data_IF_132036571082
#
_entry.id   IF_132036571082
#
_cell.length_a   1.000
_cell.length_b   1.000
_cell.length_c   1.000
_cell.angle_alpha   90.00
_cell.angle_beta   90.00
_cell.angle_gamma   90.00
#
_symmetry.space_group_name_H-M   'P 1'
#
loop_
_entity.id
_entity.type
_entity.pdbx_description
1 polymer ?
#
# COMPACT_ATOMS: atom_id res chain seq x y z
N UNK A 1 -30.01 -8.20 -7.73
CA UNK A 1 -29.56 -8.15 -5.76
C UNK A 1 -30.77 -9.34 -6.14
N UNK A 2 -30.21 -10.20 -5.28
CA UNK A 2 -31.25 -11.57 -4.86
C UNK A 2 -32.13 -10.73 -3.75
N UNK A 3 -33.14 -11.28 -4.01
CA UNK A 3 -34.10 -11.33 -2.40
C UNK A 3 -33.87 -11.80 -1.29
N UNK A 4 -33.29 -12.99 -1.38
CA UNK A 4 -32.55 -13.53 -0.13
C UNK A 4 -31.25 -12.92 0.55
N UNK A 5 -30.92 -11.92 -0.19
CA UNK A 5 -29.37 -11.13 0.47
C UNK A 5 -30.04 -10.46 1.14
N UNK A 6 -31.12 -9.72 1.03
CA UNK A 6 -31.68 -8.76 2.04
C UNK A 6 -32.29 -8.62 3.14
N UNK A 7 -32.78 -10.11 3.55
CA UNK A 7 -33.38 -10.79 4.93
C UNK A 7 -32.03 -11.21 5.62
N UNK A 8 -30.96 -11.08 5.12
CA UNK A 8 -30.00 -11.94 5.96
C UNK A 8 -28.99 -10.72 6.45
N UNK A 9 -28.99 -9.21 5.90
CA UNK A 9 -28.58 -8.43 6.88
C UNK A 9 -29.20 -7.85 8.23
N UNK A 10 -30.09 -8.04 8.51
CA UNK A 10 -31.21 -7.66 9.50
C UNK A 10 -31.22 -7.96 11.27
N UNK A 11 -30.13 -9.57 10.97
CA UNK A 11 -29.85 -10.18 11.40
C UNK A 11 -28.56 -10.77 12.49
N UNK A 12 -27.83 -9.70 11.71
CA UNK A 12 -26.04 -9.82 12.12
C UNK A 12 -25.81 -9.21 13.56
N UNK A 13 -26.15 -10.25 14.83
CA UNK A 13 -25.31 -9.69 15.88
C UNK A 13 -24.44 -9.31 16.22
N UNK A 14 -24.01 -7.93 16.59
CA UNK A 14 -21.91 -7.78 16.64
C UNK A 14 -21.69 -9.19 17.53
N UNK A 15 -20.83 -9.72 17.06
CA UNK A 15 -19.82 -10.48 18.02
C UNK A 15 -18.71 -10.63 18.47
N UNK A 16 -18.24 -9.25 19.42
CA UNK A 16 -17.48 -9.06 20.07
C UNK A 16 -16.00 -9.91 20.40
N UNK A 17 -14.87 -9.79 20.73
CA UNK A 17 -14.36 -10.64 21.81
C UNK A 17 -14.56 -10.29 23.03
N UNK A 18 -14.36 -11.31 24.38
CA UNK A 18 -14.96 -11.39 25.55
C UNK A 18 -14.63 -10.25 26.50
N UNK A 19 -12.90 -9.56 25.76
CA UNK A 19 -12.83 -8.38 26.24
C UNK A 19 -13.28 -7.03 25.86
N UNK A 20 -13.65 -6.96 24.51
CA UNK A 20 -15.01 -5.73 24.49
C UNK A 20 -16.22 -5.74 25.25
N UNK A 21 -16.99 -6.81 25.95
CA UNK A 21 -17.70 -7.16 27.17
C UNK A 21 -17.21 -6.67 28.13
N UNK A 22 -15.53 -7.40 28.81
CA UNK A 22 -15.36 -7.07 29.79
C UNK A 22 -14.63 -5.52 30.07
N UNK A 23 -14.27 -4.88 29.34
CA UNK A 23 -14.14 -3.51 29.12
C UNK A 23 -15.30 -2.55 29.52
N UNK A 24 -16.18 -3.26 28.56
CA UNK A 24 -17.41 -2.24 28.95
C UNK A 24 -18.13 -2.25 30.20
N UNK A 25 -18.27 -3.14 30.86
CA UNK A 25 -18.47 -4.05 31.76
C UNK A 25 -18.16 -3.44 33.09
N UNK A 26 -16.43 -3.04 33.28
CA UNK A 26 -15.73 -1.96 33.97
C UNK A 26 -16.20 -0.99 34.07
N UNK A 27 -16.14 0.22 32.72
CA UNK A 27 -16.35 0.87 32.57
C UNK A 27 -17.92 1.52 33.43
N UNK A 28 -19.17 0.80 32.69
CA UNK A 28 -20.17 0.74 32.80
C UNK A 28 -20.39 0.99 34.65
N UNK A 29 -19.87 -0.32 34.90
CA UNK A 29 -19.99 -0.59 36.51
C UNK A 29 -19.20 0.69 37.15
N UNK A 30 -18.54 1.44 36.78
CA UNK A 30 -18.14 3.03 37.41
C UNK A 30 -19.16 4.03 37.19
N UNK A 31 -20.20 3.98 36.41
CA UNK A 31 -20.71 4.90 36.05
C UNK A 31 -20.86 5.53 34.66
N UNK A 32 -19.48 4.86 33.71
CA UNK A 32 -18.86 5.91 32.56
C UNK A 32 -19.92 4.62 31.47
N UNK A 33 -20.60 5.46 30.73
CA UNK A 33 -21.31 5.11 29.86
C UNK A 33 -20.87 4.80 28.32
N UNK A 34 -20.58 3.69 27.73
CA UNK A 34 -19.58 3.02 27.00
C UNK A 34 -20.11 2.11 25.41
N UNK A 35 -19.31 2.34 24.59
CA UNK A 35 -20.17 2.07 23.35
C UNK A 35 -19.02 1.11 22.43
N UNK A 36 -19.30 0.25 21.62
CA UNK A 36 -18.53 -0.09 20.37
C UNK A 36 -18.84 0.63 18.99
N UNK A 37 -17.45 1.08 18.74
CA UNK A 37 -17.77 2.34 17.89
C UNK A 37 -16.89 1.78 16.43
N UNK A 38 -17.29 2.68 15.26
CA UNK A 38 -16.41 2.64 13.98
C UNK A 38 -16.04 1.49 13.42
N UNK A 39 -15.21 0.88 12.78
CA UNK A 39 -14.66 0.09 11.44
C UNK A 39 -15.08 -1.42 12.13
N UNK A 40 -15.27 -1.87 13.23
CA UNK A 40 -15.47 -2.59 13.73
C UNK A 40 -16.96 -2.99 14.25
N UNK A 41 -17.85 -2.10 14.32
CA UNK A 41 -19.10 -2.41 14.25
C UNK A 41 -19.98 -2.55 12.65
N UNK A 42 -19.24 -1.26 11.72
CA UNK A 42 -19.79 -1.68 10.41
C UNK A 42 -19.38 -2.88 9.78
N UNK A 43 -17.76 -3.41 10.08
CA UNK A 43 -17.25 -4.70 9.26
C UNK A 43 -18.43 -6.01 9.76
N UNK A 44 -18.28 -6.24 10.96
CA UNK A 44 -19.34 -6.63 11.05
C UNK A 44 -20.70 -6.78 10.97
N UNK A 45 -21.60 -5.94 10.55
CA UNK A 45 -22.44 -5.42 10.03
C UNK A 45 -22.67 -5.90 8.83
N UNK A 46 -21.77 -5.64 7.99
CA UNK A 46 -21.39 -6.20 6.63
C UNK A 46 -20.79 -6.88 6.78
N UNK A 47 -20.71 -8.22 7.66
CA UNK A 47 -20.23 -9.29 7.71
C UNK A 47 -19.03 -9.67 7.70
N UNK A 48 -18.30 -9.09 7.45
CA UNK A 48 -16.80 -9.01 7.70
C UNK A 48 -16.22 -9.44 9.10
N UNK A 49 -15.51 -10.19 9.47
CA UNK A 49 -15.08 -10.34 10.57
C UNK A 49 -14.17 -8.84 10.94
N UNK A 50 -13.71 -8.42 12.09
CA UNK A 50 -13.15 -7.17 12.72
C UNK A 50 -12.30 -7.96 13.88
N UNK A 51 -11.02 -7.02 13.56
CA UNK A 51 -10.39 -7.62 15.12
C UNK A 51 -9.61 -6.46 15.35
N UNK A 52 -10.24 -5.33 14.94
CA UNK A 52 -9.75 -3.84 15.77
C UNK A 52 -10.97 -3.04 15.82
N UNK A 53 -11.29 -3.81 17.30
CA UNK A 53 -12.58 -3.09 18.28
C UNK A 53 -12.00 -1.67 18.91
N UNK A 54 -13.10 -0.74 18.77
CA UNK A 54 -12.90 0.64 19.19
C UNK A 54 -13.84 0.39 20.27
N UNK A 55 -13.35 1.15 20.99
CA UNK A 55 -14.69 1.81 22.75
C UNK A 55 -14.87 3.03 22.95
N UNK A 56 -15.76 3.81 22.71
CA UNK A 56 -15.89 5.12 22.75
C UNK A 56 -16.55 5.45 24.06
N UNK A 57 -15.98 5.97 25.01
CA UNK A 57 -16.85 6.36 26.57
C UNK A 57 -16.91 7.39 27.12
N UNK A 58 -17.89 7.65 27.72
CA UNK A 58 -17.93 9.14 28.40
C UNK A 58 -16.60 9.57 29.68
N UNK A 59 -15.51 7.93 30.12
CA UNK A 59 -14.74 7.87 31.10
C UNK A 59 -13.91 9.22 30.40
N UNK A 60 -13.24 10.14 30.94
CA UNK A 60 -11.77 10.60 30.61
C UNK A 60 -10.49 9.76 30.51
N UNK A 61 -9.58 10.05 30.08
CA UNK A 61 -8.02 9.06 30.11
C UNK A 61 -7.60 8.95 31.42
N UNK A 62 -7.51 9.56 32.37
CA UNK A 62 -7.22 9.58 33.81
C UNK A 62 -8.12 8.49 34.39
N UNK A 63 -9.61 8.45 34.37
CA UNK A 63 -10.16 7.31 34.71
C UNK A 63 -9.93 6.22 34.47
N UNK A 64 -10.12 5.91 32.87
CA UNK A 64 -9.70 4.83 32.45
C UNK A 64 -8.36 4.48 33.10
N UNK A 65 -7.69 5.26 33.36
CA UNK A 65 -6.30 4.48 33.50
C UNK A 65 -6.61 4.46 35.36
N UNK A 66 -7.06 4.70 35.84
CA UNK A 66 -7.23 4.11 37.31
C UNK A 66 -8.19 3.33 37.53
N UNK A 67 -9.33 2.66 36.17
CA UNK A 67 -9.99 1.35 36.26
C UNK A 67 -9.04 0.55 36.25
N UNK A 68 -8.53 0.80 34.91
CA UNK A 68 -7.42 -0.69 34.17
C UNK A 68 -5.78 -0.49 34.38
N UNK A 69 -5.32 -1.43 34.93
CA UNK A 69 -3.97 -1.84 35.90
C UNK A 69 -3.24 -1.97 34.68
N UNK A 70 -3.45 -2.05 33.46
CA UNK A 70 -3.00 -2.06 31.92
C UNK A 70 -3.19 -1.04 31.00
N UNK A 71 -2.96 0.00 31.41
CA UNK A 71 -2.61 1.19 29.94
C UNK A 71 -1.67 1.13 29.39
N UNK A 72 -1.91 1.65 28.01
CA UNK A 72 -0.83 2.21 27.06
C UNK A 72 -1.41 3.50 26.62
N UNK A 73 -0.65 4.99 27.07
CA UNK A 73 -0.96 6.55 26.65
C UNK A 73 -0.67 6.25 25.09
N UNK A 74 -1.34 6.17 23.83
CA UNK A 74 -1.71 6.15 22.88
C UNK A 74 -2.19 7.93 22.38
N UNK A 75 -2.88 7.91 22.88
CA UNK A 75 -2.85 9.61 21.91
C UNK A 75 -3.85 10.16 23.27
N UNK A 76 -3.31 10.11 24.39
CA UNK A 76 -4.25 11.26 25.92
C UNK A 76 -4.84 12.42 25.12
N UNK A 77 -3.83 13.27 24.47
CA UNK A 77 -4.21 14.95 24.11
C UNK A 77 -5.76 15.11 23.27
N UNK A 78 -5.82 13.47 22.68
CA UNK A 78 -6.72 13.29 21.76
C UNK A 78 -8.38 12.72 22.51
N UNK A 79 -8.02 11.83 24.07
CA UNK A 79 -8.70 11.30 24.44
C UNK A 79 -8.35 9.72 24.44
N UNK A 80 -7.06 8.98 23.81
CA UNK A 80 -7.48 7.28 23.51
C UNK A 80 -6.28 7.03 24.12
N UNK A 81 -6.69 6.13 25.18
CA UNK A 81 -6.00 5.00 26.03
C UNK A 81 -6.07 4.05 25.19
N UNK A 82 -4.86 2.88 25.62
CA UNK A 82 -5.08 1.28 24.86
C UNK A 82 -5.33 0.65 26.22
N UNK A 83 -6.32 -0.44 26.29
CA UNK A 83 -6.29 -0.94 27.21
C UNK A 83 -5.56 -2.17 27.15
N UNK A 84 -4.90 -3.09 27.74
CA UNK A 84 -4.60 -4.24 27.08
C UNK A 84 -5.40 -5.42 27.78
N UNK A 85 -5.93 -6.53 27.31
CA UNK A 85 -6.53 -7.41 27.95
C UNK A 85 -5.17 -8.50 28.26
N UNK A 86 -6.15 -9.68 29.09
CA UNK A 86 -5.20 -10.53 29.39
C UNK A 86 -4.70 -11.45 28.85
N UNK A 87 -4.93 -11.80 27.18
CA UNK A 87 -3.99 -12.29 26.42
C UNK A 87 -3.03 -11.36 25.89
N UNK A 88 -3.22 -10.24 26.24
CA UNK A 88 -2.02 -8.99 25.64
C UNK A 88 -2.55 -8.17 24.59
N UNK A 89 -4.26 -8.53 24.09
CA UNK A 89 -4.69 -7.99 22.50
C UNK A 89 -4.98 -6.66 23.40
N UNK A 90 -4.54 -5.02 22.73
CA UNK A 90 -4.91 -3.99 22.67
C UNK A 90 -6.54 -3.41 22.07
N UNK A 91 -6.97 -2.91 23.39
CA UNK A 91 -8.39 -2.02 22.43
C UNK A 91 -8.11 -0.91 22.94
N UNK A 92 -8.63 0.19 22.06
CA UNK A 92 -8.56 1.53 22.08
C UNK A 92 -9.63 2.09 22.75
N UNK A 93 -9.55 2.82 24.01
CA UNK A 93 -10.78 3.16 24.54
C UNK A 93 -10.42 4.69 24.52
N UNK A 94 -11.37 5.49 23.83
CA UNK A 94 -11.21 6.86 23.70
C UNK A 94 -12.39 7.13 24.21
N UNK A 95 -12.20 8.33 24.72
CA UNK A 95 -13.44 9.55 25.33
C UNK A 95 -14.15 9.95 24.76
N UNK A 96 -15.70 10.24 24.53
CA UNK A 96 -16.38 11.10 23.60
C UNK A 96 -15.79 12.40 23.32
N UNK A 97 -15.79 12.90 22.21
CA UNK A 97 -15.33 13.97 21.61
C UNK A 97 -15.89 14.25 20.76
N UNK A 98 -16.17 16.15 20.85
CA UNK A 98 -16.38 17.09 19.25
C UNK A 98 -15.20 17.78 19.05
N UNK A 99 -15.22 17.96 17.76
CA UNK A 99 -14.02 18.61 16.74
C UNK A 99 -14.60 20.38 16.99
N UNK A 100 -13.82 21.20 17.78
CA UNK A 100 -14.50 22.44 17.98
C UNK A 100 -13.98 23.67 17.00
N UNK A 101 -12.91 23.57 16.50
CA UNK A 101 -12.14 24.01 15.41
C UNK A 101 -11.24 23.51 14.28
N UNK A 102 -11.28 23.72 13.34
CA UNK A 102 -11.19 22.21 12.50
C UNK A 102 -10.09 23.16 11.56
N UNK A 103 -8.72 23.33 11.34
CA UNK A 103 -8.00 23.52 10.47
C UNK A 103 -6.84 22.37 9.55
N UNK A 104 -8.04 22.04 8.51
CA UNK A 104 -7.33 20.46 8.14
C UNK A 104 -7.38 19.73 9.44
N UNK A 105 -6.33 18.78 9.15
CA UNK A 105 -6.15 17.95 10.25
C UNK A 105 -6.20 17.89 11.86
N UNK A 106 -5.71 19.40 11.63
CA UNK A 106 -5.99 19.49 13.59
C UNK A 106 -7.06 20.21 13.84
N UNK A 107 -8.05 18.95 14.31
CA UNK A 107 -9.26 19.53 15.16
C UNK A 107 -8.77 19.63 17.03
N UNK A 108 -8.63 21.16 17.32
CA UNK A 108 -9.03 21.26 18.95
C UNK A 108 -10.46 20.30 19.28
N UNK A 109 -9.82 19.47 19.85
CA UNK A 109 -10.87 18.12 20.60
C UNK A 109 -11.15 18.64 21.55
N UNK A 110 -12.43 19.33 22.15
CA UNK A 110 -12.64 18.99 23.34
C UNK A 110 -14.15 17.71 23.77
N UNK A 111 -13.71 17.56 25.30
CA UNK A 111 -14.32 15.84 25.61
C UNK A 111 -15.73 16.15 25.58
N UNK A 112 -16.44 15.26 25.12
CA UNK A 112 -18.13 15.69 25.38
C UNK A 112 -18.59 14.61 26.35
N UNK A 113 -19.77 14.32 26.62
CA UNK A 113 -20.54 13.71 27.64
C UNK A 113 -21.62 12.91 26.73
N UNK A 114 -21.82 13.06 25.52
CA UNK A 114 -22.57 12.41 24.95
C UNK A 114 -22.03 11.64 23.54
N UNK A 115 -23.00 10.71 23.23
CA UNK A 115 -22.24 9.60 22.03
C UNK A 115 -22.30 10.47 20.93
N UNK A 116 -23.52 11.06 20.84
CA UNK A 116 -23.99 11.84 19.16
C UNK A 116 -22.83 12.92 19.24
N UNK A 117 -22.47 13.56 20.15
CA UNK A 117 -20.93 14.67 20.03
C UNK A 117 -20.09 13.64 19.31
N UNK A 118 -19.61 12.41 20.04
CA UNK A 118 -18.53 11.65 18.89
C UNK A 118 -18.55 10.64 17.45
N UNK A 119 -20.18 10.43 17.68
CA UNK A 119 -20.77 9.92 16.27
C UNK A 119 -20.93 11.12 15.18
N UNK A 120 -21.59 12.41 15.03
CA UNK A 120 -21.42 13.33 14.70
C UNK A 120 -20.14 14.16 13.53
N UNK A 121 -18.81 13.69 14.58
CA UNK A 121 -17.41 14.38 13.63
C UNK A 121 -17.18 13.16 12.74
N UNK A 122 -17.85 12.33 12.60
CA UNK A 122 -17.23 11.00 11.77
C UNK A 122 -17.19 11.33 10.13
N UNK A 123 -16.59 10.74 9.92
CA UNK A 123 -16.28 10.87 8.20
C UNK A 123 -17.69 10.37 7.60
N UNK A 124 -18.42 9.24 7.62
CA UNK A 124 -19.12 8.42 7.10
C UNK A 124 -20.52 8.14 8.04
N UNK A 125 -21.89 7.89 7.22
CA UNK A 125 -22.78 7.28 8.13
C UNK A 125 -22.27 5.96 8.60
N UNK A 126 -21.84 4.84 7.30
CA UNK A 126 -21.31 3.77 7.96
C UNK A 126 -20.01 3.34 9.18
N UNK A 127 -19.80 4.35 9.13
CA UNK A 127 -18.76 4.78 10.50
C UNK A 127 -19.23 5.27 11.69
N UNK A 128 -20.49 6.12 11.60
CA UNK A 128 -21.33 6.40 12.82
C UNK A 128 -22.16 6.11 13.29
N UNK A 129 -22.15 4.33 13.64
CA UNK A 129 -23.35 3.58 14.07
C UNK A 129 -22.37 3.07 15.16
N UNK A 130 -23.01 2.60 16.58
CA UNK A 130 -22.72 2.48 17.69
C UNK A 130 -23.17 1.37 18.12
N UNK A 131 -23.05 -0.12 18.37
CA UNK A 131 -23.17 -0.92 19.44
C UNK A 131 -22.97 -1.17 20.72
N UNK A 132 -23.70 -1.08 21.73
CA UNK A 132 -23.71 -1.44 23.21
C UNK A 132 -23.57 -2.95 23.63
N UNK A 133 -22.33 -3.36 23.97
CA UNK A 133 -22.09 -5.16 23.92
C UNK A 133 -22.82 -5.74 24.97
N UNK A 134 -23.07 -4.88 25.80
CA UNK A 134 -24.40 -5.24 27.44
C UNK A 134 -25.16 -5.44 27.56
N UNK A 135 -25.66 -4.41 26.28
CA UNK A 135 -27.37 -4.57 26.17
C UNK A 135 -27.99 -4.89 24.64
N UNK A 136 -27.31 -5.54 23.74
CA UNK A 136 -27.20 -5.60 22.14
C UNK A 136 -27.63 -4.77 21.66
N UNK A 137 -27.65 -3.61 21.41
CA UNK A 137 -28.43 -2.64 21.10
C UNK A 137 -27.71 -2.08 20.42
N UNK A 138 -28.41 -1.41 19.18
CA UNK A 138 -27.71 -0.71 18.13
C UNK A 138 -27.92 0.69 18.26
N UNK A 139 -26.92 1.92 18.02
CA UNK A 139 -27.20 3.39 17.94
C UNK A 139 -26.76 3.94 17.14
N UNK A 140 -27.83 4.19 15.94
CA UNK A 140 -27.81 5.11 14.70
C UNK A 140 -28.29 6.19 14.53
N UNK A 141 -27.73 7.54 14.71
CA UNK A 141 -28.33 8.45 14.62
C UNK A 141 -28.35 8.86 13.53
N UNK A 142 -27.45 8.69 12.75
CA UNK A 142 -27.19 9.25 10.70
C UNK A 142 -27.37 8.38 10.12
N UNK A 143 -28.12 7.12 10.06
CA UNK A 143 -28.62 5.73 9.10
C UNK A 143 -27.73 5.43 8.65
N UNK A 144 -26.67 5.09 9.11
CA UNK A 144 -25.41 4.67 8.58
C UNK A 144 -25.91 2.91 8.32
N UNK A 145 -26.52 2.30 9.27
CA UNK A 145 -27.36 1.11 8.83
C UNK A 145 -28.51 1.03 7.72
N UNK A 146 -28.96 1.94 7.38
CA UNK A 146 -29.53 2.14 5.72
C UNK A 146 -28.87 2.25 4.84
N UNK A 147 -28.08 2.85 4.71
CA UNK A 147 -26.75 3.32 4.01
C UNK A 147 -26.19 1.94 3.71
N UNK A 148 -25.54 1.19 4.60
CA UNK A 148 -25.31 -0.13 4.29
C UNK A 148 -25.83 -0.57 3.88
N UNK A 149 -27.53 -1.19 4.00
CA UNK A 149 -27.72 -2.37 3.54
C UNK A 149 -28.27 -1.75 2.06
N UNK A 150 -28.58 -0.22 1.56
CA UNK A 150 -27.75 -0.18 0.29
C UNK A 150 -27.31 0.04 -0.31
N UNK A 151 -26.00 -0.32 0.03
CA UNK A 151 -24.69 -0.25 -0.48
C UNK A 151 -24.05 1.40 -0.78
N UNK A 152 -24.61 2.03 0.63
CA UNK A 152 -24.02 3.72 -0.15
C UNK A 152 -23.34 4.01 0.43
N UNK A 153 -22.19 4.91 0.28
CA UNK A 153 -21.41 5.82 0.85
C UNK A 153 -21.60 7.22 1.13
N UNK A 154 -21.68 8.16 2.27
CA UNK A 154 -22.98 8.85 2.50
C UNK A 154 -22.02 9.61 3.67
N UNK A 155 -21.82 11.10 3.80
CA UNK A 155 -20.78 11.76 4.87
C UNK A 155 -21.85 12.16 5.78
N UNK A 156 -21.40 12.42 7.01
CA UNK A 156 -22.26 12.94 8.46
C UNK A 156 -22.20 14.12 7.84
N UNK A 157 -23.62 14.68 7.80
CA UNK A 157 -23.69 15.84 7.85
C UNK A 157 -23.43 16.72 6.36
N UNK A 158 -23.17 18.06 5.87
CA UNK A 158 -22.71 18.39 5.07
C UNK A 158 -21.43 17.73 4.07
N UNK A 159 -21.26 16.91 2.51
CA UNK A 159 -20.15 16.68 2.57
C UNK A 159 -19.46 17.92 1.68
N UNK A 160 -19.21 19.02 1.28
CA UNK A 160 -18.45 19.92 1.44
C UNK A 160 -17.66 20.58 2.96
N UNK A 161 -18.23 20.58 4.00
CA UNK A 161 -17.75 21.17 4.74
C UNK A 161 -17.31 19.90 5.66
N UNK A 162 -17.74 18.55 5.58
CA UNK A 162 -16.74 17.46 5.71
C UNK A 162 -15.97 17.14 5.46
N UNK A 163 -15.78 17.41 3.81
CA UNK A 163 -14.21 17.42 3.29
C UNK A 163 -13.59 18.43 3.78
N UNK A 164 -13.72 19.53 3.73
CA UNK A 164 -12.88 20.42 4.42
C UNK A 164 -12.26 20.85 5.52
N UNK A 165 -12.88 19.96 6.88
CA UNK A 165 -11.93 19.31 8.00
C UNK A 165 -10.58 18.50 7.28
N UNK A 166 -10.73 17.56 6.75
CA UNK A 166 -9.74 16.89 6.49
C UNK A 166 -9.56 16.52 5.12
N UNK A 167 -9.39 16.86 4.22
CA UNK A 167 -9.21 16.30 2.80
C UNK A 167 -8.61 15.06 2.58
N UNK A 168 -7.99 14.63 3.53
CA UNK A 168 -7.97 13.39 3.35
C UNK A 168 -9.18 12.23 3.10
N UNK A 169 -10.42 12.53 3.48
CA UNK A 169 -11.50 11.96 3.43
C UNK A 169 -11.63 11.16 2.07
N UNK A 170 -11.30 12.46 1.54
CA UNK A 170 -11.29 12.72 -0.23
C UNK A 170 -10.66 10.78 -0.61
N UNK A 171 -9.62 10.65 0.21
CA UNK A 171 -9.18 9.16 -0.55
C UNK A 171 -10.07 7.86 0.37
N UNK A 172 -10.16 8.15 1.81
CA UNK A 172 -10.87 7.61 2.37
C UNK A 172 -12.21 7.17 1.93
N UNK A 173 -13.04 8.22 1.18
CA UNK A 173 -14.25 7.79 0.44
C UNK A 173 -13.92 6.84 -0.35
N UNK A 174 -13.10 7.15 -1.48
CA UNK A 174 -13.02 5.91 -2.67
C UNK A 174 -12.40 4.92 -1.77
N UNK A 175 -11.48 4.89 -1.02
CA UNK A 175 -11.16 3.39 -1.00
C UNK A 175 -12.57 2.78 -0.27
N UNK A 176 -12.94 3.35 0.98
CA UNK A 176 -13.92 2.77 1.41
C UNK A 176 -15.18 2.03 0.34
N UNK A 177 -15.68 2.71 -0.74
CA UNK A 177 -16.60 2.45 -1.79
C UNK A 177 -15.95 1.43 -2.62
N UNK A 178 -14.39 1.81 -3.30
CA UNK A 178 -13.69 0.41 -3.90
C UNK A 178 -13.82 -0.91 -3.19
N UNK A 179 -13.84 -0.70 -1.30
CA UNK A 179 -13.46 -2.13 -0.51
C UNK A 179 -14.77 -2.60 -0.62
N UNK A 180 -15.84 -2.24 -0.46
CA UNK A 180 -16.93 -2.56 0.45
C UNK A 180 -18.00 -2.11 -0.82
N UNK A 181 -17.56 -2.31 -2.27
CA UNK A 181 -18.18 -2.06 -3.05
C UNK A 181 -19.43 -1.20 -3.36
N UNK A 182 -19.11 -0.18 -2.24
CA UNK A 182 -20.39 0.46 -2.69
C UNK A 182 -20.56 2.01 -3.51
N UNK A 183 -22.05 2.13 -3.93
CA UNK A 183 -21.98 3.32 -4.42
C UNK A 183 -21.99 4.63 -3.83
N UNK A 184 -21.20 5.90 -4.07
CA UNK A 184 -21.15 6.92 -3.51
C UNK A 184 -22.45 7.82 -3.49
N UNK A 185 -22.84 8.06 -3.22
CA UNK A 185 -24.29 9.34 -2.05
C UNK A 185 -23.57 10.11 -3.52
N UNK A 186 -24.70 10.90 -4.32
CA UNK A 186 -24.48 12.32 -5.76
C UNK A 186 -23.73 13.11 -4.92
N UNK A 187 -24.52 13.25 -3.71
CA UNK A 187 -23.79 14.95 -3.46
C UNK A 187 -22.64 14.84 -2.68
N UNK A 188 -22.58 13.64 -1.99
CA UNK A 188 -20.99 13.06 -1.63
C UNK A 188 -20.08 13.00 -2.64
N UNK A 189 -20.64 12.92 -3.69
CA UNK A 189 -19.65 12.37 -5.27
C UNK A 189 -19.20 13.51 -5.77
N UNK A 190 -20.31 14.61 -6.04
CA UNK A 190 -19.40 16.01 -6.29
C UNK A 190 -18.76 17.00 -5.38
N UNK A 191 -19.03 16.41 -4.14
CA UNK A 191 -18.38 16.98 -3.38
C UNK A 191 -17.03 16.82 -3.22
N UNK A 192 -16.91 15.49 -3.47
CA UNK A 192 -15.42 14.57 -3.70
C UNK A 192 -14.43 15.53 -5.02
N UNK A 193 -15.46 15.22 -5.91
CA UNK A 193 -15.17 15.75 -7.17
C UNK A 193 -14.53 17.49 -6.95
N UNK A 194 -15.22 18.36 -6.68
CA UNK A 194 -14.91 19.47 -6.29
C UNK A 194 -13.37 19.86 -5.45
N UNK A 195 -13.90 18.72 -4.39
CA UNK A 195 -12.12 18.92 -3.62
C UNK A 195 -11.06 18.38 -3.60
N UNK A 196 -10.78 17.81 -5.41
CA UNK A 196 -9.25 17.54 -5.55
C UNK A 196 -8.99 18.13 -5.56
N UNK A 197 -9.16 19.75 -6.19
CA UNK A 197 -8.30 20.81 -6.33
C UNK A 197 -7.46 21.03 -4.69
N UNK A 198 -7.64 20.77 -3.92
CA UNK A 198 -7.56 21.13 -2.75
C UNK A 198 -6.48 19.92 -1.96
N UNK A 199 -6.70 18.76 -2.62
CA UNK A 199 -5.66 17.75 -1.90
C UNK A 199 -4.10 17.90 -2.50
N UNK A 200 -3.72 18.96 -3.15
CA UNK A 200 -2.03 19.36 -3.16
C UNK A 200 -1.93 19.99 -1.33
N UNK A 201 -3.01 20.08 -0.63
CA UNK A 201 -2.12 20.52 0.94
C UNK A 201 -2.08 19.63 1.76
N UNK A 202 -2.41 18.05 1.68
CA UNK A 202 -2.22 17.21 2.25
C UNK A 202 -0.87 16.37 2.49
N UNK A 203 -0.25 15.99 3.40
CA UNK A 203 0.40 16.19 3.62
C UNK A 203 1.14 14.39 3.19
N UNK A 204 2.34 14.51 2.33
CA UNK A 204 2.53 13.13 1.53
C UNK A 204 2.71 12.12 2.27
N UNK A 205 2.99 12.02 3.49
CA UNK A 205 2.97 10.41 4.05
C UNK A 205 1.55 10.13 4.76
N UNK A 206 0.89 10.46 4.49
CA UNK A 206 -0.95 10.68 4.66
C UNK A 206 -1.46 10.21 3.92
N UNK A 207 -0.86 10.55 2.44
CA UNK A 207 -1.38 10.05 0.83
C UNK A 207 -0.88 8.71 0.76
N UNK A 208 0.42 8.58 0.68
CA UNK A 208 1.14 7.26 1.04
C UNK A 208 0.56 6.14 1.96
N UNK A 209 0.04 6.59 3.14
CA UNK A 209 -0.52 5.44 3.89
C UNK A 209 -1.74 4.91 3.22
N UNK A 210 -2.97 6.21 3.13
CA UNK A 210 -3.96 5.60 2.07
C UNK A 210 -4.00 4.59 0.82
N UNK A 211 -2.98 5.01 0.47
CA UNK A 211 -2.90 4.26 -1.20
C UNK A 211 -2.09 3.40 -0.43
N UNK A 212 -1.03 2.96 0.32
CA UNK A 212 -0.77 1.45 0.62
C UNK A 212 -2.10 0.88 1.60
N UNK A 213 -2.91 1.44 2.19
CA UNK A 213 -4.18 0.67 2.70
C UNK A 213 -5.39 0.21 1.51
N UNK A 214 -5.43 0.83 0.39
CA UNK A 214 -6.20 0.47 -0.75
C UNK A 214 -5.05 -1.05 -1.70
N UNK A 215 -3.60 -0.57 -1.29
CA UNK A 215 -3.18 -1.95 -2.10
C UNK A 215 -2.81 -3.18 -1.06
N UNK A 216 -3.05 -3.09 -0.15
CA UNK A 216 -3.17 -3.91 1.08
C UNK A 216 -4.60 -4.63 1.82
N UNK A 217 -5.57 -4.08 1.50
CA UNK A 217 -6.95 -3.61 1.89
C UNK A 217 -7.65 -5.24 1.47
N UNK A 218 -7.94 -5.02 0.19
CA UNK A 218 -8.27 -6.27 -0.95
C UNK A 218 -8.04 -7.26 -1.72
N UNK A 219 -8.72 -7.82 -2.10
CA UNK A 219 -8.83 -8.58 -3.56
C UNK A 219 -8.91 -7.61 -4.70
N UNK A 220 -9.46 -6.99 -4.66
CA UNK A 220 -9.62 -5.68 -5.69
C UNK A 220 -9.24 -4.51 -5.50
N UNK A 221 -7.99 -4.09 -5.59
CA UNK A 221 -7.55 -2.93 -5.13
C UNK A 221 -8.29 -1.97 -6.66
N UNK A 222 -7.89 -2.28 -7.70
CA UNK A 222 -8.78 -1.81 -8.77
C UNK A 222 -9.66 -0.95 -8.79
N UNK A 223 -11.08 -1.58 -7.58
CA UNK A 223 -11.86 -0.74 -7.84
C UNK A 223 -12.08 1.01 -7.12
N UNK A 224 -10.84 0.90 -5.67
CA UNK A 224 -10.60 2.01 -5.19
C UNK A 224 -9.89 3.01 -6.33
N UNK A 225 -8.46 2.40 -7.22
CA UNK A 225 -7.90 3.33 -8.40
C UNK A 225 -8.97 3.74 -9.41
N UNK A 226 -9.47 2.86 -9.56
CA UNK A 226 -10.68 3.20 -10.70
C UNK A 226 -11.47 4.44 -9.98
N UNK A 227 -11.91 4.83 -8.91
CA UNK A 227 -13.05 5.54 -8.60
C UNK A 227 -11.96 7.02 -8.08
N UNK A 228 -10.54 6.84 -8.26
CA UNK A 228 -9.59 8.01 -7.76
C UNK A 228 -9.34 8.28 -9.04
N UNK A 229 -9.25 7.44 -10.41
CA UNK A 229 -8.67 8.06 -11.60
C UNK A 229 -10.62 9.03 -11.89
N UNK A 230 -11.30 8.00 -11.94
CA UNK A 230 -12.57 9.17 -12.12
C UNK A 230 -12.72 10.56 -11.42
N UNK A 231 -12.92 10.15 -10.01
CA UNK A 231 -13.15 11.42 -9.03
C UNK A 231 -11.83 12.79 -9.60
N UNK A 232 -10.62 12.43 -10.19
CA UNK A 232 -9.35 13.62 -10.91
C UNK A 232 -8.80 12.98 -9.40
N UNK A 233 -8.68 12.52 -8.93
CA UNK A 233 -7.46 12.36 -7.47
C UNK A 233 -6.17 12.06 -8.17
N UNK A 234 -5.79 11.43 -9.63
CA UNK A 234 -4.62 11.53 -9.76
C UNK A 234 -3.54 12.69 -10.51
N UNK A 235 -4.14 13.72 -10.72
CA UNK A 235 -3.73 14.82 -11.30
C UNK A 235 -2.98 15.34 -10.14
N UNK A 236 -3.64 15.97 -9.08
CA UNK A 236 -2.97 16.50 -7.75
C UNK A 236 -2.06 15.69 -6.73
N UNK A 237 -1.82 14.69 -7.15
CA UNK A 237 -1.48 13.81 -6.49
C UNK A 237 -0.13 12.92 -6.80
N UNK A 238 -0.35 11.70 -8.01
CA UNK A 238 0.07 11.22 -8.97
C UNK A 238 0.06 11.50 -10.22
N UNK A 239 0.27 12.86 -10.89
CA UNK A 239 0.56 12.59 -11.81
C UNK A 239 1.00 11.55 -12.68
N UNK A 240 1.93 11.04 -12.46
CA UNK A 240 2.88 10.21 -13.71
C UNK A 240 1.88 8.68 -13.53
N UNK A 241 0.59 8.35 -13.04
CA UNK A 241 -0.27 7.79 -13.43
C UNK A 241 -1.21 8.11 -13.97
N UNK A 242 -1.43 9.16 -13.89
CA UNK A 242 -2.43 10.08 -15.05
C UNK A 242 -2.15 9.46 -16.21
N UNK A 243 -0.82 9.80 -16.39
CA UNK A 243 -0.32 9.60 -17.69
C UNK A 243 -0.74 8.36 -18.76
N UNK A 244 -0.93 7.44 -17.60
CA UNK A 244 -1.17 6.15 -18.11
C UNK A 244 -2.67 5.89 -18.12
N UNK A 245 -3.75 6.91 -18.15
CA UNK A 245 -5.24 6.42 -18.66
C UNK A 245 -5.06 7.22 -19.80
N UNK A 246 -5.73 5.69 -20.96
CA UNK A 246 -5.91 6.04 -22.05
C UNK A 246 -4.67 6.19 -22.96
N UNK A 247 -3.26 5.87 -22.43
CA UNK A 247 -2.36 5.24 -22.92
C UNK A 247 -2.19 4.02 -23.27
N UNK A 248 -1.52 3.99 -24.55
CA UNK A 248 -1.52 2.88 -25.65
C UNK A 248 -0.40 1.73 -24.53
N UNK A 249 -0.57 0.73 -24.52
CA UNK A 249 0.29 -0.52 -24.05
C UNK A 249 0.55 -0.92 -25.28
N UNK A 250 1.61 -1.04 -25.85
CA UNK A 250 2.18 -1.87 -27.18
C UNK A 250 0.70 -2.61 -27.98
N UNK A 251 0.61 -3.69 -27.86
CA UNK A 251 -0.37 -4.49 -28.79
C UNK A 251 -1.25 -5.05 -27.78
N UNK A 252 -1.21 -4.53 -26.46
CA UNK A 252 -2.34 -4.26 -25.37
C UNK A 252 -3.52 -4.46 -25.97
N UNK A 253 -4.77 -4.76 -25.45
CA UNK A 253 -6.10 -4.75 -25.91
C UNK A 253 -6.72 -3.78 -24.82
N UNK A 254 -6.30 -3.15 -24.36
CA UNK A 254 -6.64 -1.74 -22.97
C UNK A 254 -5.48 -1.06 -22.96
N UNK A 255 -5.88 -0.01 -22.69
CA UNK A 255 -5.03 1.19 -21.80
C UNK A 255 -4.33 0.41 -20.88
N UNK A 256 -3.02 1.27 -20.96
CA UNK A 256 -1.50 1.26 -19.56
C UNK A 256 -2.42 1.15 -18.33
N UNK A 257 -3.24 2.55 -18.23
CA UNK A 257 -3.97 2.32 -16.72
C UNK A 257 -4.61 1.16 -16.33
N UNK A 258 -5.81 0.46 -17.05
CA UNK A 258 -6.81 -0.51 -17.16
C UNK A 258 -5.79 -1.79 -16.92
N UNK A 259 -4.60 -1.62 -17.61
CA UNK A 259 -3.48 -3.28 -17.59
C UNK A 259 -3.07 -2.94 -16.01
N UNK A 260 -2.72 -1.80 -15.96
CA UNK A 260 -1.98 -1.88 -14.28
C UNK A 260 -3.20 -1.53 -12.86
N UNK A 261 -3.99 -1.77 -13.35
CA UNK A 261 -5.16 -2.10 -12.35
C UNK A 261 -5.51 -3.69 -12.56
N UNK A 262 -5.88 -4.18 -14.00
CA UNK A 262 -5.36 -5.59 -13.55
C UNK A 262 -4.50 -6.28 -13.14
N UNK A 263 -3.60 -6.00 -13.37
CA UNK A 263 -2.17 -6.59 -12.45
C UNK A 263 -2.13 -6.44 -11.29
N UNK A 264 -2.16 -5.14 -10.54
CA UNK A 264 -2.49 -5.24 -9.32
C UNK A 264 -3.31 -6.04 -8.83
N UNK A 265 -4.71 -6.21 -9.40
CA UNK A 265 -5.85 -7.26 -8.88
C UNK A 265 -5.09 -8.56 -8.97
N UNK A 266 -4.04 -8.98 -9.58
CA UNK A 266 -3.43 -10.48 -9.99
C UNK A 266 -2.46 -10.28 -9.07
N UNK A 267 -2.23 -9.72 -8.00
CA UNK A 267 -1.14 -9.57 -7.02
C UNK A 267 -1.80 -10.07 -5.68
N UNK A 268 -0.82 -10.95 -5.16
CA UNK A 268 -1.85 -11.37 -3.55
C UNK A 268 -1.79 -10.12 -2.58
N UNK A 269 -2.53 -10.19 -1.77
CA UNK A 269 -3.15 -8.53 -0.74
C UNK A 269 -1.66 -8.62 0.10
N UNK A 270 -1.47 -9.33 0.58
CA UNK A 270 0.11 -9.11 1.83
C UNK A 270 1.36 -8.47 1.10
N UNK A 271 0.68 -8.36 -0.15
CA UNK A 271 2.35 -7.30 -0.77
C UNK A 271 1.98 -5.97 -1.49
N UNK A 272 2.03 -5.27 -0.26
CA UNK A 272 1.33 -3.93 -1.31
C UNK A 272 2.16 -3.37 -1.93
N UNK A 273 3.81 -3.57 -1.61
CA UNK A 273 4.84 -2.92 -2.16
C UNK A 273 5.24 -3.20 -3.89
N UNK A 274 4.60 -4.57 -3.28
CA UNK A 274 4.85 -5.40 -4.88
C UNK A 274 3.88 -4.97 -5.90
N UNK A 275 2.10 -4.82 -5.51
CA UNK A 275 1.09 -4.08 -6.22
C UNK A 275 1.46 -2.54 -6.49
N UNK A 276 2.29 -1.76 -5.61
CA UNK A 276 2.42 -0.61 -5.93
C UNK A 276 3.71 -0.76 -7.38
N UNK A 277 4.68 -1.52 -7.01
CA UNK A 277 5.70 -1.65 -8.16
C UNK A 277 5.04 -2.35 -9.46
N UNK A 278 3.98 -3.25 -9.48
CA UNK A 278 3.11 -3.31 -10.73
C UNK A 278 2.10 -1.90 -11.09
N UNK A 279 1.72 -1.36 -10.35
CA UNK A 279 0.60 0.12 -10.75
C UNK A 279 1.93 0.94 -11.43
N UNK A 280 2.94 0.86 -10.95
CA UNK A 280 3.88 1.85 -11.66
C UNK A 280 4.78 1.30 -12.42
N UNK A 281 4.31 -0.40 -13.13
CA UNK A 281 5.07 -0.89 -13.99
C UNK A 281 5.16 -0.33 -15.30
N UNK A 282 3.86 0.76 -15.81
CA UNK A 282 4.13 1.36 -17.02
C UNK A 282 4.49 2.20 -17.39
N UNK A 283 5.03 3.07 -15.57
CA UNK A 283 5.37 4.27 -15.74
C UNK A 283 7.08 4.02 -16.05
N UNK A 284 7.85 5.23 -16.20
CA UNK A 284 9.45 5.07 -16.39
C UNK A 284 10.06 4.88 -15.07
N UNK A 285 11.14 4.02 -15.30
CA UNK A 285 11.85 4.37 -13.17
C UNK A 285 12.13 5.91 -12.78
N UNK A 286 12.12 6.85 -13.76
CA UNK A 286 12.05 7.99 -13.38
C UNK A 286 10.74 8.48 -12.99
N UNK A 287 10.25 8.52 -13.64
CA UNK A 287 8.80 8.77 -13.26
C UNK A 287 8.05 8.29 -11.78
N UNK A 288 8.79 6.96 -11.36
CA UNK A 288 8.51 6.34 -10.06
C UNK A 288 9.12 6.45 -9.30
N UNK A 289 10.11 7.26 -9.18
CA UNK A 289 11.01 7.33 -8.29
C UNK A 289 10.41 8.99 -8.28
N UNK A 290 10.01 9.83 -8.67
CA UNK A 290 9.68 10.92 -8.54
C UNK A 290 8.34 10.62 -7.64
N UNK A 291 7.37 10.15 -7.74
CA UNK A 291 6.69 9.58 -7.14
C UNK A 291 6.36 9.16 -6.11
N UNK A 292 7.71 8.34 -5.85
CA UNK A 292 7.93 7.88 -4.33
C UNK A 292 8.45 8.44 -3.59
N UNK A 293 9.54 9.54 -4.04
CA UNK A 293 9.88 10.48 -3.39
C UNK A 293 9.27 11.84 -2.98
N UNK A 294 7.68 12.02 -3.79
CA UNK A 294 6.68 13.12 -3.52
C UNK A 294 6.10 12.47 -2.51
N UNK A 295 5.43 11.30 -2.31
CA UNK A 295 4.96 10.29 -1.67
C UNK A 295 5.81 9.92 -0.27
N UNK A 296 7.11 10.10 0.10
CA UNK A 296 8.28 10.56 1.28
C UNK A 296 8.30 8.73 1.63
N UNK A 297 8.31 8.16 0.62
CA UNK A 297 8.91 6.72 0.82
C UNK A 297 10.30 6.57 1.78
N UNK A 298 10.24 5.36 1.96
CA UNK A 298 11.66 4.92 2.59
C UNK A 298 12.58 4.63 1.51
N UNK A 299 13.76 5.32 1.56
CA UNK A 299 15.42 4.96 0.61
C UNK A 299 14.61 3.50 0.10
N UNK A 300 14.76 2.67 0.83
CA UNK A 300 15.07 1.13 1.08
C UNK A 300 13.60 0.32 0.14
N UNK A 301 12.61 1.10 0.11
CA UNK A 301 11.49 0.53 -0.55
C UNK A 301 11.41 1.83 -1.74
N UNK A 302 11.76 2.84 -2.01
CA UNK A 302 11.97 3.53 -3.25
C UNK A 302 12.78 2.65 -4.07
N UNK A 303 14.15 2.32 -3.29
CA UNK A 303 15.30 1.89 -4.49
C UNK A 303 14.13 -0.09 -5.03
N UNK A 304 13.86 -0.83 -3.76
CA UNK A 304 13.21 -1.71 -4.49
C UNK A 304 12.43 -1.67 -5.68
N UNK A 305 11.35 -0.66 -5.36
CA UNK A 305 10.54 -0.41 -6.51
C UNK A 305 11.04 0.36 -7.94
N UNK A 306 11.75 0.87 -7.51
CA UNK A 306 12.61 1.66 -8.66
C UNK A 306 13.05 0.20 -9.72
N UNK A 307 13.83 -0.47 -9.06
CA UNK A 307 14.57 -1.74 -9.53
C UNK A 307 13.93 -2.47 -10.38
N UNK A 308 12.65 -2.70 -9.93
CA UNK A 308 11.63 -3.50 -10.36
C UNK A 308 10.79 -3.20 -11.26
N UNK A 309 10.75 -2.04 -11.57
CA UNK A 309 10.42 -1.09 -12.29
C UNK A 309 11.24 -1.19 -13.90
N UNK A 310 12.45 -0.87 -13.06
CA UNK A 310 13.61 -0.76 -14.38
C UNK A 310 13.83 -2.27 -14.96
N UNK A 311 13.60 -2.83 -14.52
CA UNK A 311 13.80 -4.60 -14.72
C UNK A 311 12.59 -4.68 -16.34
N UNK A 312 11.69 -3.83 -16.38
CA UNK A 312 10.96 -3.75 -17.00
C UNK A 312 9.88 -5.20 -16.92
N UNK A 313 8.77 -4.84 -18.26
CA UNK A 313 7.40 -5.53 -18.48
C UNK A 313 7.89 -6.54 -18.74
N UNK A 314 9.03 -7.25 -19.23
CA UNK A 314 9.61 -8.83 -19.44
C UNK A 314 11.08 -8.98 -19.32
N UNK A 315 11.15 -9.83 -18.42
CA UNK A 315 12.44 -10.65 -18.22
C UNK A 315 12.85 -11.07 -20.24
N UNK A 316 14.17 -11.35 -20.43
CA UNK A 316 14.65 -12.19 -21.53
C UNK A 316 14.01 -13.59 -21.54
N UNK A 317 13.53 -13.86 -22.92
CA UNK A 317 12.54 -14.67 -22.70
C UNK A 317 13.69 -15.91 -22.83
N UNK A 318 12.74 -17.23 -22.59
CA UNK A 318 13.21 -18.61 -21.93
C UNK A 318 14.09 -19.29 -22.89
N UNK A 319 13.78 -18.62 -23.77
CA UNK A 319 14.89 -18.59 -25.01
C UNK A 319 16.24 -18.11 -25.16
N UNK A 320 16.41 -16.86 -24.46
CA UNK A 320 17.77 -16.17 -24.25
C UNK A 320 19.08 -17.36 -24.32
N UNK A 321 20.34 -16.33 -24.34
CA UNK A 321 21.12 -16.96 -24.09
C UNK A 321 21.40 -16.82 -22.54
N UNK A 322 22.47 -17.97 -22.22
CA UNK A 322 22.88 -18.03 -20.87
C UNK A 322 23.47 -16.55 -20.76
N UNK A 323 24.43 -15.73 -21.48
CA UNK A 323 24.95 -14.35 -21.14
C UNK A 323 23.88 -13.63 -20.52
N UNK A 324 22.76 -13.65 -21.76
CA UNK A 324 21.99 -12.41 -21.71
C UNK A 324 21.09 -12.61 -20.55
N UNK A 325 21.57 -13.91 -20.07
CA UNK A 325 20.17 -13.86 -18.72
C UNK A 325 21.39 -13.46 -17.44
N UNK A 326 22.37 -13.55 -17.69
CA UNK A 326 23.68 -12.92 -16.62
C UNK A 326 23.83 -11.55 -17.02
N UNK A 327 23.54 -10.92 -17.87
CA UNK A 327 23.85 -9.86 -17.92
C UNK A 327 22.49 -8.98 -17.41
N UNK A 328 21.26 -9.80 -17.66
CA UNK A 328 19.75 -9.22 -17.04
C UNK A 328 20.19 -9.27 -15.42
N UNK A 329 20.32 -10.10 -14.72
CA UNK A 329 20.10 -10.31 -13.68
C UNK A 329 21.44 -9.74 -12.84
N UNK A 330 22.42 -9.55 -13.37
CA UNK A 330 23.46 -8.30 -12.84
C UNK A 330 23.07 -6.82 -13.01
N UNK A 331 22.43 -6.28 -14.09
CA UNK A 331 21.75 -5.18 -14.23
C UNK A 331 20.30 -4.83 -13.12
N UNK A 332 19.45 -6.26 -13.02
CA UNK A 332 18.54 -6.17 -11.89
C UNK A 332 18.46 -6.78 -10.56
N UNK A 333 20.01 -7.06 -10.16
CA UNK A 333 20.03 -7.68 -9.31
C UNK A 333 19.71 -8.84 -8.41
N UNK A 334 20.13 -10.30 -8.60
CA UNK A 334 19.71 -11.80 -8.67
C UNK A 334 18.42 -11.83 -7.27
N UNK A 335 18.97 -10.60 -6.18
CA UNK A 335 18.13 -10.87 -4.87
C UNK A 335 16.22 -10.59 -5.45
N UNK A 336 16.28 -9.86 -6.32
CA UNK A 336 14.80 -9.55 -6.51
C UNK A 336 14.31 -10.23 -7.62
N UNK A 337 14.62 -11.53 -8.16
CA UNK A 337 14.38 -12.38 -9.20
C UNK A 337 12.83 -13.19 -8.47
N UNK A 338 12.74 -13.35 -7.02
CA UNK A 338 11.65 -13.76 -7.07
C UNK A 338 10.31 -12.92 -6.48
N UNK A 339 10.66 -11.79 -6.79
CA UNK A 339 9.43 -10.84 -6.70
C UNK A 339 9.30 -10.50 -8.27
N UNK A 340 10.23 -10.29 -9.43
CA UNK A 340 9.96 -10.43 -10.57
C UNK A 340 9.12 -11.54 -11.02
N UNK A 341 9.30 -12.88 -10.72
CA UNK A 341 8.61 -13.85 -10.70
C UNK A 341 7.19 -13.99 -10.58
N UNK A 342 7.04 -13.14 -9.39
CA UNK A 342 5.35 -13.10 -9.18
C UNK A 342 4.70 -12.00 -9.79
N UNK A 343 5.47 -11.02 -10.30
CA UNK A 343 4.76 -10.16 -11.48
C UNK A 343 4.49 -10.71 -12.43
N UNK A 344 5.59 -11.29 -13.17
CA UNK A 344 5.50 -12.32 -14.23
C UNK A 344 4.03 -13.05 -14.35
N UNK A 345 3.74 -13.88 -12.98
CA UNK A 345 2.61 -14.86 -12.76
C UNK A 345 1.76 -13.75 -12.51
N UNK A 346 1.68 -12.37 -12.38
CA UNK A 346 0.71 -11.44 -12.47
C UNK A 346 0.29 -11.56 -14.16
N UNK A 347 0.95 -10.80 -14.73
CA UNK A 347 0.97 -10.85 -16.18
C UNK A 347 0.83 -11.76 -16.83
N UNK A 348 0.86 -12.47 -16.53
CA UNK A 348 0.65 -13.98 -17.47
C UNK A 348 -0.39 -14.06 -17.39
N UNK A 349 -1.40 -13.65 -15.87
CA UNK A 349 -2.61 -14.13 -15.66
C UNK A 349 -3.87 -13.23 -16.66
N UNK A 350 -3.03 -11.75 -16.21
CA UNK A 350 -4.22 -10.67 -16.84
C UNK A 350 -3.96 -10.78 -18.14
N UNK A 351 -2.45 -11.35 -18.93
CA UNK A 351 -2.44 -11.77 -20.55
C UNK A 351 -3.43 -12.58 -21.17
N UNK A 352 -3.71 -13.79 -20.25
CA UNK A 352 -5.01 -14.79 -20.74
C UNK A 352 -5.74 -14.63 -20.41
N UNK A 353 -6.41 -13.70 -19.81
CA UNK A 353 -7.53 -13.00 -19.25
C UNK A 353 -8.19 -12.61 -20.60
N UNK A 354 -7.32 -11.55 -20.96
CA UNK A 354 -7.47 -10.83 -22.27
C UNK A 354 -7.82 -11.46 -23.64
N UNK A 355 -7.32 -12.85 -23.67
CA UNK A 355 -7.18 -13.01 -24.89
C UNK A 355 -5.26 -13.25 -25.43
N UNK A 356 -4.42 -12.71 -25.09
CA UNK A 356 -3.42 -12.41 -26.02
C UNK A 356 -2.95 -13.83 -26.08
N UNK A 357 -2.20 -13.82 -27.32
CA UNK A 357 -2.40 -15.31 -28.48
C UNK A 357 -0.77 -15.97 -27.52
N UNK A 358 -0.33 -14.77 -27.05
CA UNK A 358 1.39 -15.27 -26.74
C UNK A 358 1.25 -14.46 -25.25
N UNK A 359 0.91 -15.09 -23.88
CA UNK A 359 0.99 -15.07 -23.09
C UNK A 359 2.01 -15.12 -22.31
N UNK A 360 2.82 -14.31 -21.52
CA UNK A 360 4.07 -14.30 -20.45
C UNK A 360 4.22 -16.05 -19.81
N UNK A 361 5.62 -16.68 -20.01
CA UNK A 361 5.88 -17.70 -19.86
C UNK A 361 6.26 -18.07 -18.68
N UNK A 362 5.99 -17.13 -17.59
CA UNK A 362 6.69 -16.81 -16.36
C UNK A 362 7.08 -17.96 -15.45
N UNK A 363 6.72 -19.29 -15.38
CA UNK A 363 7.23 -20.63 -15.28
C UNK A 363 8.46 -20.88 -15.74
N UNK A 364 8.30 -21.41 -17.38
CA UNK A 364 9.22 -21.12 -18.17
C UNK A 364 10.84 -20.19 -17.86
N UNK A 365 10.27 -18.90 -17.81
CA UNK A 365 10.93 -17.69 -17.50
C UNK A 365 11.64 -18.18 -16.00
N UNK A 366 11.14 -18.11 -14.83
CA UNK A 366 11.56 -18.56 -13.85
C UNK A 366 12.33 -19.57 -13.45
N UNK A 367 12.16 -21.11 -14.30
CA UNK A 367 13.52 -21.90 -14.36
C UNK A 367 14.49 -21.87 -15.23
N UNK A 368 14.35 -21.30 -16.44
CA UNK A 368 15.00 -20.72 -16.96
C UNK A 368 16.61 -19.48 -16.28
N UNK A 369 16.05 -19.21 -15.47
CA UNK A 369 16.84 -17.98 -14.79
C UNK A 369 17.48 -18.60 -13.25
N UNK A 370 16.43 -18.94 -12.66
CA UNK A 370 16.88 -20.22 -11.53
C UNK A 370 17.36 -21.31 -11.81
N UNK A 371 17.92 -22.17 -13.11
CA UNK A 371 18.86 -22.81 -13.54
C UNK A 371 20.17 -22.37 -13.83
N UNK A 372 20.10 -20.91 -14.14
CA UNK A 372 21.41 -20.05 -14.20
C UNK A 372 21.93 -19.83 -13.25
N UNK A 373 20.97 -19.30 -11.99
CA UNK A 373 21.48 -18.52 -10.57
C UNK A 373 22.04 -20.09 -9.74
N UNK A 374 21.80 -21.36 -9.99
CA UNK A 374 22.35 -22.58 -9.79
C UNK A 374 23.62 -23.04 -9.43
N UNK A 375 24.40 -22.27 -10.93
CA UNK A 375 25.47 -22.59 -11.04
C UNK A 375 26.51 -21.53 -10.53
N UNK A 376 25.60 -20.48 -9.72
CA UNK A 376 26.44 -19.83 -8.85
C UNK A 376 27.22 -18.62 -10.24
N UNK A 377 27.08 -17.96 -10.72
CA UNK A 377 27.68 -17.29 -11.44
C UNK A 377 28.04 -15.86 -11.05
N UNK A 378 29.11 -15.16 -11.44
CA UNK A 378 29.78 -14.02 -11.08
C UNK A 378 27.93 -13.15 -11.61
N UNK A 379 27.85 -12.02 -10.62
CA UNK A 379 26.70 -11.29 -11.09
C UNK A 379 27.18 -9.74 -10.89
N UNK A 380 28.18 -9.35 -10.03
CA UNK A 380 28.14 -8.55 -9.47
C UNK A 380 29.58 -8.31 -9.64
N UNK A 381 30.76 -6.83 -9.14
CA UNK A 381 31.80 -6.69 -8.91
C UNK A 381 32.16 -6.83 -7.99
N UNK A 382 31.48 -7.60 -6.91
CA UNK A 382 31.90 -8.23 -5.77
C UNK A 382 32.39 -9.46 -6.17
N UNK A 383 31.90 -10.43 -7.18
CA UNK A 383 31.81 -11.70 -7.17
C UNK A 383 33.12 -11.95 -8.36
N UNK A 384 33.90 -10.89 -8.39
CA UNK A 384 35.10 -10.96 -9.47
C UNK A 384 36.24 -11.64 -8.46
N UNK A 385 37.20 -12.55 -9.15
CA UNK A 385 38.15 -13.07 -8.53
C UNK A 385 39.29 -12.03 -8.53
N UNK A 386 39.33 -10.78 -8.81
CA UNK A 386 40.06 -9.91 -8.40
C UNK A 386 39.23 -8.72 -8.08
N UNK A 387 39.89 -7.70 -7.15
CA UNK A 387 39.82 -6.26 -6.58
C UNK A 387 40.07 -5.48 -6.96
N UNK A 388 39.96 -3.97 -6.21
CA UNK A 388 40.54 -3.03 -6.53
C UNK A 388 42.61 -3.40 -5.46
N UNK A 389 42.45 -4.05 -5.20
CA UNK A 389 43.97 -4.03 -4.55
C UNK A 389 44.78 -5.11 -5.62
N UNK A 390 44.12 -6.34 -6.02
CA UNK A 390 44.91 -6.83 -6.95
C UNK A 390 45.04 -5.74 -7.98
N UNK A 391 44.58 -4.69 -8.37
CA UNK A 391 44.70 -3.89 -9.55
C UNK A 391 46.18 -3.12 -9.25
N UNK A 392 45.53 -2.84 -7.68
CA UNK A 392 47.39 -2.23 -7.45
C UNK A 392 48.50 -2.75 -7.42
N UNK A 393 48.38 -4.54 -6.40
CA UNK A 393 49.69 -5.06 -6.48
C UNK A 393 49.59 -5.50 -8.08
N UNK A 394 49.36 -5.47 -9.06
CA UNK A 394 49.70 -5.30 -10.68
C UNK A 394 50.13 -4.70 -11.21
N UNK A 395 50.27 -3.31 -10.54
CA UNK A 395 51.02 -1.74 -10.74
C UNK A 395 50.28 -0.99 -11.27
N UNK A 396 48.66 -0.88 -11.67
CA UNK A 396 47.76 -0.27 -11.71
C UNK A 396 47.39 0.88 -11.19
N UNK A 397 48.01 2.19 -11.52
CA UNK A 397 47.76 3.32 -10.55
C UNK A 397 46.29 3.70 -9.98
N UNK A 398 46.06 3.43 -8.85
CA UNK A 398 44.53 3.94 -8.33
C UNK A 398 44.16 4.97 -8.81
N UNK A 399 42.96 5.01 -9.16
CA UNK A 399 42.16 6.26 -10.08
C UNK A 399 40.52 6.27 -9.75
N UNK A 400 39.60 7.25 -9.80
CA UNK A 400 38.13 6.78 -10.88
C UNK A 400 38.08 5.44 -11.86
N UNK A 401 38.99 5.43 -12.49
CA UNK A 401 39.26 4.64 -13.49
C UNK A 401 39.10 2.81 -13.40
N UNK A 402 39.15 2.80 -11.98
CA UNK A 402 39.11 1.31 -11.56
C UNK A 402 37.72 1.14 -11.36
N UNK A 403 36.71 1.90 -11.13
CA UNK A 403 35.39 1.02 -11.03
C UNK A 403 34.92 0.54 -12.85
N UNK A 404 35.25 1.74 -13.98
CA UNK A 404 35.08 1.42 -15.07
C UNK A 404 35.99 -0.41 -15.29
N UNK A 405 37.24 -0.60 -15.37
CA UNK A 405 38.24 -1.80 -15.17
C UNK A 405 37.37 -2.63 -14.37
N UNK A 406 36.78 -2.60 -13.32
CA UNK A 406 36.41 -3.60 -13.07
C UNK A 406 35.01 -4.28 -13.17
N UNK A 407 33.59 -3.23 -13.98
CA UNK A 407 32.68 -3.06 -14.92
C UNK A 407 32.83 -3.95 -16.05
N UNK A 408 34.08 -3.47 -16.71
CA UNK A 408 34.50 -3.91 -17.76
C UNK A 408 34.50 -5.54 -17.61
N UNK A 409 35.52 -5.87 -16.86
CA UNK A 409 35.70 -7.15 -16.75
C UNK A 409 35.00 -8.31 -16.07
N UNK A 410 33.47 -7.57 -14.97
CA UNK A 410 32.37 -7.70 -14.95
C UNK A 410 31.46 -8.41 -16.34
N UNK A 411 31.77 -7.45 -17.65
CA UNK A 411 30.68 -7.68 -18.83
C UNK A 411 31.20 -8.84 -19.60
N UNK A 412 32.89 -9.01 -19.44
CA UNK A 412 33.44 -10.12 -20.25
C UNK A 412 32.99 -11.39 -19.33
N UNK A 413 32.83 -11.41 -17.84
CA UNK A 413 32.95 -12.52 -17.35
C UNK A 413 31.59 -12.97 -17.20
N UNK A 414 30.31 -11.98 -17.59
CA UNK A 414 28.75 -12.28 -18.17
C UNK A 414 29.02 -12.66 -18.98
N UNK A 415 29.59 -12.57 -19.71
CA UNK A 415 29.72 -13.41 -21.70
C UNK A 415 29.84 -14.15 -21.36
N UNK A 416 31.41 -14.81 -20.59
CA UNK A 416 31.89 -16.22 -19.90
C UNK A 416 32.22 -16.47 -18.77
N UNK A 417 31.46 -16.90 -17.70
CA UNK A 417 31.78 -16.95 -16.46
C UNK A 417 33.29 -17.82 -15.99
N UNK A 418 33.84 -18.58 -16.85
CA UNK A 418 34.99 -19.55 -17.17
C UNK A 418 35.97 -18.72 -16.83
N UNK A 419 36.11 -16.84 -17.40
CA UNK A 419 37.11 -15.88 -17.19
C UNK A 419 37.28 -15.31 -15.81
N UNK A 420 36.68 -15.68 -14.88
CA UNK A 420 36.47 -15.28 -13.79
C UNK A 420 37.60 -16.01 -12.81
N UNK A 421 38.84 -15.90 -13.67
CA UNK A 421 40.46 -16.44 -12.78
C UNK A 421 41.36 -15.01 -12.53
N UNK A 422 41.86 -15.27 -11.48
CA UNK A 422 42.74 -13.75 -10.94
C UNK A 422 43.57 -13.88 -12.18
N UNK A 423 44.37 -14.55 -12.86
CA UNK A 423 45.43 -14.23 -13.67
C UNK A 423 45.12 -13.55 -14.71
N UNK A 424 44.11 -13.99 -15.05
CA UNK A 424 43.03 -13.86 -16.60
C UNK A 424 42.88 -12.54 -16.31
N UNK A 425 41.93 -12.90 -15.36
CA UNK A 425 41.32 -10.80 -15.18
C UNK A 425 42.53 -10.12 -14.86
N UNK A 426 43.55 -9.87 -14.31
CA UNK A 426 44.64 -9.10 -14.14
C UNK A 426 45.24 -8.80 -15.54
N UNK A 427 45.37 -9.81 -16.69
CA UNK A 427 46.22 -9.72 -17.89
C UNK A 427 44.78 -8.63 -18.64
N UNK A 428 43.75 -9.16 -18.34
CA UNK A 428 42.58 -8.04 -19.16
C UNK A 428 42.31 -6.81 -18.46
N UNK A 429 43.00 -6.73 -16.97
CA UNK A 429 42.61 -5.36 -16.81
C UNK A 429 43.80 -4.47 -16.88
N UNK A 430 45.19 -4.78 -17.32
CA UNK A 430 46.32 -4.81 -17.57
C UNK A 430 46.19 -3.87 -19.10
N UNK A 431 45.85 -4.39 -19.83
CA UNK A 431 45.42 -3.90 -20.93
C UNK A 431 44.03 -2.95 -21.12
N UNK A 432 43.21 -2.96 -20.25
CA UNK A 432 41.62 -2.03 -20.10
C UNK A 432 42.75 -0.84 -19.55
N UNK A 433 43.23 -1.19 -18.70
CA UNK A 433 44.43 0.55 -18.16
C UNK A 433 45.20 0.99 -19.28
N UNK A 434 45.78 0.62 -20.44
CA UNK A 434 46.28 1.20 -21.37
C UNK A 434 45.67 2.03 -22.13
N UNK A 435 44.45 1.32 -22.61
CA UNK A 435 43.39 1.90 -23.57
C UNK A 435 42.48 3.00 -22.89
N UNK A 436 42.83 3.38 -21.47
CA UNK A 436 42.21 3.99 -20.83
C UNK A 436 43.55 4.97 -20.30
N UNK A 437 43.80 5.78 -21.57
CA UNK A 437 44.79 7.02 -20.64
C UNK A 437 43.70 8.49 -19.63
N UNK A 438 44.77 8.29 -18.73
CA UNK A 438 44.33 9.28 -17.53
C UNK A 438 43.80 10.42 -18.49
N UNK A 439 42.70 10.94 -18.59
CA UNK A 439 42.69 12.15 -19.06
C UNK A 439 42.30 12.97 -17.51
N UNK A 440 43.32 13.70 -17.23
CA UNK A 440 43.44 14.70 -16.59
C UNK A 440 42.51 15.57 -15.98
#
# INVERSE_FOLDING_TARGET
MDVRVRERMVRRHPSAPAAVGWIARTLEGAGFETWAVGGAVRDVLLGVESVDWDLATRARPEQVRHLFRRTVPVGIEHGTIGVLARDGTMYDVTTFRRDVETHGRHATVEFADYLDDDLSRRDFTINAVAWHPLRDELYDPFGGVEDMERGILRTVGSPPDRLAEDYLRVLRALRFAGRFELTVDQATWDALCAATDQLGILSPERVREELLKVLAGDSQPSRALSLYAAAGVLDPLMPELAELVGAKRGEVPVDAWSYALLLVDALLRQRPILRLTALLQATSPRAAAQLLIRLRFSNAQADTVVALVRAGPGPPPATATPSDKRRWLSRVGAARLPELARIWCGQQRVERALGMTQPTDAAGTWRAFRRELRKAPPLAVSDLAVDGNDLIRAGIMPGPHFGKILEALLERVLGDPSLNRREGLLAMATELAIDTPDRD
#
